data_IF_057269465128
#
_entry.id   IF_057269465128
#
_cell.length_a   1.000
_cell.length_b   1.000
_cell.length_c   1.000
_cell.angle_alpha   90.00
_cell.angle_beta   90.00
_cell.angle_gamma   90.00
#
_symmetry.space_group_name_H-M   'P 1'
#
loop_
_entity.id
_entity.type
_entity.pdbx_description
1 polymer ?
#
# COMPACT_ATOMS: atom_id res chain seq x y z
N UNK A 1 15.92 -33.33 22.07
CA UNK A 1 16.02 -32.31 21.48
C UNK A 1 15.25 -31.29 20.45
N UNK A 2 14.07 -30.65 21.08
CA UNK A 2 13.28 -30.33 20.32
C UNK A 2 14.18 -29.16 19.65
N UNK A 3 14.57 -28.88 18.27
CA UNK A 3 14.65 -27.94 17.64
C UNK A 3 13.29 -26.73 17.70
N UNK A 4 14.00 -25.73 18.01
CA UNK A 4 13.27 -24.68 17.56
C UNK A 4 13.36 -24.38 16.44
N UNK A 5 12.29 -24.13 15.40
CA UNK A 5 11.97 -24.01 14.29
C UNK A 5 12.03 -22.29 14.93
N UNK A 6 13.04 -21.76 14.64
CA UNK A 6 13.36 -20.05 14.33
C UNK A 6 12.41 -19.62 13.04
N UNK A 7 11.62 -19.47 12.80
CA UNK A 7 10.70 -19.00 11.71
C UNK A 7 11.25 -17.25 12.10
N UNK A 8 11.44 -16.70 11.07
CA UNK A 8 12.16 -15.51 10.81
C UNK A 8 10.83 -14.55 10.56
N UNK A 9 10.72 -13.41 11.43
CA UNK A 9 9.79 -12.18 11.14
C UNK A 9 9.68 -12.37 9.77
N UNK A 10 8.41 -11.81 9.39
CA UNK A 10 8.19 -11.20 7.54
C UNK A 10 8.77 -9.89 7.62
N UNK A 11 9.88 -9.25 6.75
CA UNK A 11 10.20 -8.14 6.82
C UNK A 11 9.37 -7.64 5.70
N UNK A 12 8.22 -6.53 6.53
CA UNK A 12 7.42 -5.37 5.59
C UNK A 12 7.74 -4.35 5.68
N UNK A 13 7.62 -3.50 4.14
CA UNK A 13 7.90 -2.36 4.02
C UNK A 13 6.90 -1.00 3.71
N UNK A 14 6.35 -0.14 4.42
CA UNK A 14 5.43 0.61 3.91
C UNK A 14 6.30 1.93 3.62
N UNK A 15 5.79 2.70 2.12
CA UNK A 15 6.03 3.59 1.83
C UNK A 15 4.75 4.56 1.42
N UNK A 16 4.51 5.42 2.30
CA UNK A 16 3.58 6.05 3.01
C UNK A 16 3.73 7.72 3.32
N UNK A 17 3.81 8.50 2.41
CA UNK A 17 3.68 9.96 2.44
C UNK A 17 3.31 10.66 3.42
N UNK A 18 3.40 11.44 4.63
CA UNK A 18 3.06 12.15 5.46
C UNK A 18 2.74 13.56 5.77
N UNK A 19 3.69 14.38 4.18
CA UNK A 19 4.40 15.36 4.57
C UNK A 19 2.89 16.37 3.24
N UNK A 20 2.33 15.66 2.25
CA UNK A 20 1.64 16.68 1.62
C UNK A 20 0.22 16.49 2.14
N UNK A 21 -0.06 18.14 2.28
CA UNK A 21 -1.47 18.20 3.37
C UNK A 21 -2.39 17.78 3.10
N UNK A 22 -2.59 17.48 1.59
CA UNK A 22 -3.94 16.87 0.72
C UNK A 22 -4.32 15.34 1.81
N UNK A 23 -5.60 15.40 2.26
CA UNK A 23 -6.10 13.77 2.47
C UNK A 23 -4.25 13.53 3.20
N UNK A 24 -4.02 14.22 4.29
CA UNK A 24 -2.64 13.77 5.32
C UNK A 24 -3.81 13.06 6.15
N UNK A 25 -4.60 13.69 7.13
CA UNK A 25 -5.35 12.95 8.11
C UNK A 25 -6.01 11.83 7.70
N UNK A 26 -5.91 11.07 6.23
CA UNK A 26 -6.39 9.79 6.30
C UNK A 26 -5.20 8.57 6.05
N UNK A 27 -3.96 9.47 5.43
CA UNK A 27 -2.94 8.84 5.18
C UNK A 27 -2.38 7.78 6.68
N UNK A 28 -2.35 9.01 7.68
CA UNK A 28 -2.01 8.80 8.99
C UNK A 28 -3.14 7.63 9.77
N UNK A 29 -4.06 7.82 9.49
CA UNK A 29 -5.38 6.84 9.95
C UNK A 29 -4.94 5.43 8.69
N UNK A 30 -4.56 5.28 7.68
CA UNK A 30 -4.52 4.20 7.17
C UNK A 30 -3.07 3.67 7.34
N UNK A 31 -1.54 4.07 7.83
CA UNK A 31 -0.59 3.98 8.21
C UNK A 31 -1.04 3.47 9.41
N UNK A 32 -2.27 4.03 10.50
CA UNK A 32 -2.37 3.32 12.11
C UNK A 32 -3.07 2.02 11.79
N UNK A 33 -3.99 2.01 10.71
CA UNK A 33 -4.49 0.67 10.42
C UNK A 33 -3.40 -0.34 9.71
N UNK A 34 -2.76 -0.58 8.73
CA UNK A 34 -1.60 -1.01 8.41
C UNK A 34 -0.68 -1.45 9.83
N UNK A 35 -0.03 -0.26 10.82
CA UNK A 35 0.61 -0.45 12.10
C UNK A 35 -0.02 -1.78 12.64
N UNK A 36 -1.74 -1.68 13.38
CA UNK A 36 -2.40 -2.50 13.74
C UNK A 36 -2.34 -3.86 13.53
N UNK A 37 -2.49 -4.11 12.00
CA UNK A 37 -2.25 -5.30 11.48
C UNK A 37 -1.15 -5.76 11.52
N UNK A 38 0.20 -5.41 11.56
CA UNK A 38 1.42 -5.65 11.53
C UNK A 38 1.80 -5.97 12.92
N UNK A 39 0.91 -5.48 13.99
CA UNK A 39 1.41 -5.77 15.64
C UNK A 39 0.68 -7.08 15.77
N UNK A 40 -0.37 -7.25 15.28
CA UNK A 40 -1.71 -8.67 15.30
C UNK A 40 -0.43 -10.13 14.04
N UNK A 41 -0.58 -9.45 13.67
CA UNK A 41 0.46 -10.54 12.62
C UNK A 41 1.75 -10.61 12.88
N UNK A 42 2.62 -9.92 14.40
CA UNK A 42 3.82 -9.84 14.63
C UNK A 42 5.13 -10.34 13.67
N UNK A 43 4.99 -9.04 12.66
CA UNK A 43 5.83 -8.86 11.74
C UNK A 43 6.75 -7.58 12.11
N UNK A 44 7.64 -7.51 11.03
CA UNK A 44 8.21 -6.12 11.57
C UNK A 44 8.03 -5.39 9.87
N UNK A 45 7.13 -4.17 10.66
CA UNK A 45 7.17 -3.20 9.76
C UNK A 45 7.65 -2.31 9.76
N UNK A 46 8.76 -1.73 8.71
CA UNK A 46 9.52 -0.32 8.36
C UNK A 46 8.78 0.65 7.42
N UNK A 47 8.29 1.79 7.99
CA UNK A 47 8.24 3.01 7.12
C UNK A 47 9.50 3.38 6.44
N UNK A 48 9.02 3.91 5.47
CA UNK A 48 10.31 4.46 4.52
C UNK A 48 9.45 5.44 4.04
N UNK A 49 10.32 6.66 3.62
CA UNK A 49 9.48 8.50 3.12
C UNK A 49 9.87 7.92 2.16
N UNK A 50 8.89 8.36 1.36
CA UNK A 50 8.99 9.09 -0.37
C UNK A 50 10.21 9.38 -0.45
N UNK A 51 10.82 10.49 -0.22
CA UNK A 51 11.24 11.49 -0.76
C UNK A 51 12.97 10.76 -0.62
N UNK A 52 13.16 9.78 0.48
CA UNK A 52 14.51 8.88 0.88
C UNK A 52 14.59 7.87 -0.32
N UNK A 53 13.13 7.34 -0.93
CA UNK A 53 13.33 6.17 -1.99
C UNK A 53 13.79 6.62 -3.69
N UNK A 54 12.82 8.04 -3.68
CA UNK A 54 12.76 8.61 -5.00
C UNK A 54 14.58 9.37 -5.13
N UNK A 55 15.10 9.94 -4.18
CA UNK A 55 16.58 10.42 -4.24
C UNK A 55 17.53 9.31 -4.10
N UNK A 56 16.99 7.94 -4.21
CA UNK A 56 17.99 6.80 -4.48
C UNK A 56 18.28 6.45 -2.94
N UNK A 57 18.55 7.04 -2.05
CA UNK A 57 19.16 6.55 -0.95
C UNK A 57 19.61 5.16 -0.44
N UNK A 58 20.40 4.69 -0.20
CA UNK A 58 21.03 3.47 -0.47
C UNK A 58 20.69 2.58 0.72
N UNK A 59 20.51 3.45 1.75
CA UNK A 59 19.81 2.38 3.04
C UNK A 59 18.22 2.37 2.66
N UNK A 60 17.50 2.70 2.12
CA UNK A 60 15.98 2.94 1.71
C UNK A 60 16.10 2.06 0.58
N UNK A 61 16.58 2.28 -0.63
CA UNK A 61 16.47 1.29 -1.74
C UNK A 61 16.83 -0.39 -1.27
N UNK A 62 17.89 -0.33 -0.60
CA UNK A 62 18.60 -1.87 0.30
C UNK A 62 17.17 -2.61 1.41
N UNK A 63 16.83 -1.40 1.91
CA UNK A 63 15.31 -1.92 2.83
C UNK A 63 14.42 -2.20 1.88
N UNK A 64 13.70 -1.21 0.96
CA UNK A 64 13.15 -1.58 -0.03
C UNK A 64 13.20 -2.61 -0.83
N UNK A 65 13.72 -2.81 -1.47
CA UNK A 65 14.33 -4.48 -2.63
C UNK A 65 14.09 -5.31 -2.15
N UNK A 66 14.95 -5.25 -0.75
CA UNK A 66 14.88 -6.48 0.11
C UNK A 66 14.16 -7.57 1.00
N UNK A 67 12.71 -6.19 1.51
CA UNK A 67 11.70 -6.58 1.95
C UNK A 67 11.25 -7.83 1.44
N UNK A 68 10.28 -9.05 2.73
CA UNK A 68 9.51 -9.80 1.83
C UNK A 68 8.38 -9.17 1.27
N UNK A 69 7.28 -7.94 1.69
CA UNK A 69 6.42 -7.45 1.23
C UNK A 69 5.93 -6.37 1.17
N UNK A 70 6.23 -5.46 0.14
CA UNK A 70 5.92 -3.75 0.38
C UNK A 70 4.65 -3.58 0.13
N UNK A 71 3.84 -2.77 1.11
CA UNK A 71 3.10 -1.90 0.67
C UNK A 71 3.53 -0.60 0.17
N UNK A 72 2.38 0.17 -0.65
CA UNK A 72 3.13 1.68 -1.51
C UNK A 72 1.55 2.28 -1.48
N UNK A 73 1.66 3.29 -0.92
CA UNK A 73 0.44 4.29 -1.06
C UNK A 73 0.99 5.23 -2.01
N UNK A 74 -0.61 5.46 -3.26
CA UNK A 74 -0.14 5.53 -4.49
C UNK A 74 -0.91 6.91 -4.25
N UNK A 75 -1.80 7.71 -3.39
CA UNK A 75 -2.46 8.13 -3.34
C UNK A 75 -2.13 9.67 -3.41
N UNK A 76 -1.14 9.89 -3.59
CA UNK A 76 0.19 11.37 -4.05
C UNK A 76 -0.21 11.05 -5.14
N UNK A 77 -0.69 11.91 -6.77
CA UNK A 77 -0.55 11.23 -7.81
C UNK A 77 0.86 11.76 -8.66
N UNK A 78 1.50 13.26 -7.87
CA UNK A 78 2.92 13.14 -8.43
C UNK A 78 4.01 12.52 -7.61
N UNK A 79 3.84 11.32 -6.76
CA UNK A 79 4.70 10.00 -6.31
C UNK A 79 4.46 8.94 -7.19
N UNK A 80 3.34 8.66 -7.78
CA UNK A 80 2.80 7.44 -8.88
C UNK A 80 4.01 7.25 -9.52
N UNK A 81 4.47 7.97 -10.85
CA UNK A 81 5.97 7.16 -11.62
C UNK A 81 7.20 7.00 -11.24
N UNK A 82 7.45 7.29 -9.77
CA UNK A 82 8.57 7.18 -9.23
C UNK A 82 8.28 5.89 -8.44
N UNK A 83 7.20 5.81 -7.87
CA UNK A 83 6.59 4.66 -6.73
C UNK A 83 6.66 3.14 -7.66
N UNK A 84 6.16 3.66 -9.16
CA UNK A 84 5.90 2.25 -9.90
C UNK A 84 7.00 1.93 -10.49
N UNK A 85 7.70 2.88 -10.97
CA UNK A 85 9.34 2.50 -11.37
C UNK A 85 10.12 1.67 -10.14
N UNK A 86 9.79 1.71 -8.81
CA UNK A 86 10.35 1.49 -7.67
C UNK A 86 9.97 -0.31 -7.48
N UNK A 87 8.30 -0.23 -7.52
CA UNK A 87 7.69 -1.71 -7.82
C UNK A 87 8.11 -2.54 -8.76
N UNK A 88 8.45 -1.82 -10.46
CA UNK A 88 8.82 -2.53 -11.25
C UNK A 88 10.38 -3.04 -10.73
N UNK A 89 11.09 -2.66 -10.38
CA UNK A 89 12.60 -2.96 -10.27
C UNK A 89 12.41 -4.26 -9.07
N UNK A 90 11.67 -4.21 -8.14
CA UNK A 90 11.62 -5.50 -7.24
C UNK A 90 10.86 -6.66 -7.76
N UNK A 91 10.14 -6.25 -8.73
CA UNK A 91 9.35 -7.12 -9.61
C UNK A 91 10.79 -7.60 -10.16
N UNK A 92 11.53 -7.46 -11.13
CA UNK A 92 12.64 -7.63 -12.06
C UNK A 92 13.65 -8.66 -11.07
N UNK A 93 13.56 -8.34 -9.75
CA UNK A 93 14.69 -9.40 -9.15
C UNK A 93 13.95 -10.13 -8.34
N UNK A 94 12.33 -10.76 -8.53
CA UNK A 94 11.70 -11.50 -8.05
C UNK A 94 11.10 -11.41 -6.48
N UNK A 95 11.17 -9.80 -6.22
CA UNK A 95 10.13 -9.36 -5.15
C UNK A 95 8.76 -9.29 -5.30
N UNK A 96 8.32 -9.92 -5.90
CA UNK A 96 6.70 -9.92 -6.22
C UNK A 96 5.54 -9.69 -5.45
N UNK A 97 5.78 -9.57 -4.25
CA UNK A 97 5.06 -9.34 -3.08
C UNK A 97 4.92 -7.99 -2.67
N UNK A 98 4.21 -6.84 -3.60
CA UNK A 98 4.15 -5.52 -3.83
C UNK A 98 2.08 -5.44 -3.71
N UNK A 99 2.07 -4.70 -2.85
CA UNK A 99 0.42 -4.15 -2.41
C UNK A 99 0.24 -2.89 -2.77
N UNK A 100 0.04 -2.33 -3.66
CA UNK A 100 -1.40 -0.67 -3.68
C UNK A 100 -1.56 -0.57 -2.68
N UNK A 101 -1.53 0.64 -2.09
CA UNK A 101 -2.69 1.34 -1.33
C UNK A 101 -3.46 2.68 -1.91
N UNK A 102 -4.26 2.69 -1.98
CA UNK A 102 -4.72 4.15 -2.60
C UNK A 102 -6.23 4.92 -1.36
N UNK A 103 -6.27 5.95 -1.73
CA UNK A 103 -7.28 6.64 -0.76
C UNK A 103 -8.28 7.36 -1.96
N UNK A 104 -9.48 6.93 -1.51
CA UNK A 104 -10.56 7.47 -2.50
C UNK A 104 -11.30 8.26 -1.53
N UNK A 105 -11.61 9.73 -2.07
CA UNK A 105 -12.29 10.90 -1.74
C UNK A 105 -13.84 10.29 -1.92
N UNK A 106 -15.51 11.13 -1.20
CA UNK A 106 -16.30 10.30 -1.56
C UNK A 106 -17.09 11.15 -2.68
N UNK A 107 -16.61 11.92 -3.53
CA UNK A 107 -16.73 13.11 -4.30
C UNK A 107 -15.48 12.68 -5.91
N UNK A 108 -14.72 12.02 -5.84
CA UNK A 108 -13.53 11.99 -6.40
C UNK A 108 -14.22 11.01 -7.78
N UNK A 109 -14.12 11.13 -8.92
CA UNK A 109 -14.01 10.51 -9.96
C UNK A 109 -13.21 9.28 -9.57
N UNK A 110 -13.96 8.13 -10.58
CA UNK A 110 -13.05 6.50 -10.08
C UNK A 110 -12.21 6.40 -10.96
N UNK A 111 -11.69 7.41 -11.90
CA UNK A 111 -10.67 7.42 -12.96
C UNK A 111 -9.45 6.88 -13.16
N UNK A 112 -8.75 7.78 -11.62
CA UNK A 112 -7.92 7.17 -11.43
C UNK A 112 -7.46 5.78 -11.36
N UNK A 113 -8.29 5.68 -10.36
CA UNK A 113 -8.44 3.78 -9.78
C UNK A 113 -8.32 3.01 -10.66
N UNK A 114 -9.04 3.01 -12.10
CA UNK A 114 -9.34 2.07 -13.12
C UNK A 114 -7.85 1.85 -14.11
N UNK A 115 -7.20 3.51 -14.19
CA UNK A 115 -6.16 3.66 -14.62
C UNK A 115 -5.19 3.18 -13.90
N UNK A 116 -5.15 3.11 -12.59
CA UNK A 116 -3.80 2.22 -11.95
C UNK A 116 -4.38 0.94 -11.87
N UNK A 117 -5.27 0.41 -11.73
CA UNK A 117 -5.61 -1.39 -11.97
C UNK A 117 -5.59 -1.54 -13.12
N UNK A 118 -5.63 -0.72 -14.12
CA UNK A 118 -5.98 -1.39 -15.56
C UNK A 118 -4.29 -1.75 -15.83
N UNK A 119 -3.19 -0.70 -15.24
CA UNK A 119 -1.38 -0.59 -15.63
C UNK A 119 -1.05 -1.53 -14.29
N UNK A 120 -1.23 -2.20 -13.09
CA UNK A 120 -1.05 -2.88 -12.05
C UNK A 120 -2.48 -3.38 -11.76
N UNK A 121 -2.91 -5.00 -12.63
CA UNK A 121 -4.01 -5.69 -12.48
C UNK A 121 -3.60 -6.53 -11.60
N UNK A 122 -2.21 -6.96 -12.09
CA UNK A 122 -1.56 -8.19 -11.47
C UNK A 122 -1.29 -7.95 -9.78
N UNK A 123 -1.28 -6.59 -9.03
CA UNK A 123 -0.81 -6.01 -7.75
C UNK A 123 -2.47 -6.44 -7.10
N UNK A 124 -1.98 -7.29 -5.94
CA UNK A 124 -3.38 -6.68 -4.71
C UNK A 124 -3.15 -4.89 -4.25
N UNK A 125 -4.33 -5.00 -4.20
CA UNK A 125 -4.89 -2.90 -3.89
C UNK A 125 -5.79 -3.01 -2.88
N UNK A 126 -5.26 -2.23 -1.99
CA UNK A 126 -5.85 -1.82 -0.71
C UNK A 126 -6.91 -0.22 -1.25
N UNK A 127 -8.04 -0.19 -1.56
CA UNK A 127 -9.22 0.89 -1.18
C UNK A 127 -9.10 1.35 -0.22
N UNK A 128 -8.68 2.90 0.30
CA UNK A 128 -9.59 3.17 1.75
C UNK A 128 -10.57 4.45 1.35
N UNK A 129 -11.20 4.36 1.86
CA UNK A 129 -12.51 5.58 1.62
C UNK A 129 -12.96 5.64 2.93
N UNK A 130 -13.04 7.09 3.37
CA UNK A 130 -13.67 7.94 4.50
C UNK A 130 -14.60 8.30 4.42
N UNK A 131 -15.64 7.86 5.66
CA UNK A 131 -16.96 8.01 5.80
C UNK A 131 -17.44 9.27 6.86
N UNK A 132 -17.90 10.34 6.29
CA UNK A 132 -18.10 11.44 7.06
C UNK A 132 -18.89 11.76 7.97
N UNK A 133 -19.92 10.51 7.95
CA UNK A 133 -20.83 10.46 8.82
C UNK A 133 -20.22 9.99 10.35
N UNK A 134 -19.33 8.83 10.02
CA UNK A 134 -18.77 8.61 11.33
C UNK A 134 -17.46 8.87 11.60
N UNK A 135 -16.94 9.35 10.41
CA UNK A 135 -15.11 9.69 10.46
C UNK A 135 -14.46 8.42 10.69
N UNK A 136 -15.05 7.48 10.28
CA UNK A 136 -14.18 6.29 10.24
C UNK A 136 -13.65 6.13 8.82
N UNK A 137 -12.36 5.65 8.84
CA UNK A 137 -12.03 5.17 6.92
C UNK A 137 -11.77 3.54 7.46
N UNK A 138 -12.22 3.14 5.95
CA UNK A 138 -12.54 1.87 5.72
C UNK A 138 -11.82 1.44 4.79
N UNK A 139 -11.21 0.38 5.30
CA UNK A 139 -10.64 -0.69 3.92
C UNK A 139 -11.03 -1.59 3.11
N UNK A 140 -10.91 -1.86 1.75
CA UNK A 140 -11.73 -2.49 0.44
C UNK A 140 -10.90 -3.55 -0.13
N UNK A 141 -10.52 -4.43 0.20
CA UNK A 141 -10.00 -5.61 -0.93
C UNK A 141 -10.62 -5.65 -2.48
N UNK A 142 -10.33 -5.09 -3.51
CA UNK A 142 -10.48 -4.90 -4.58
C UNK A 142 -10.25 -6.38 -6.15
N UNK A 143 -9.46 -7.14 -4.90
CA UNK A 143 -9.00 -7.87 -6.09
C UNK A 143 -9.87 -9.62 -5.70
N UNK A 144 -11.13 -9.14 -5.18
CA UNK A 144 -12.14 -10.27 -4.96
C UNK A 144 -13.42 -9.74 -5.61
N UNK A 145 -13.91 -10.42 -6.86
CA UNK A 145 -14.93 -9.59 -7.63
C UNK A 145 -16.38 -9.23 -7.13
N UNK A 146 -16.29 -7.46 -7.26
CA UNK A 146 -16.89 -7.29 -6.91
C UNK A 146 -18.73 -7.68 -8.34
N UNK A 147 -19.11 -8.74 -8.04
CA UNK A 147 -20.28 -9.09 -8.87
C UNK A 147 -21.46 -7.56 -8.46
N UNK A 148 -21.43 -6.79 -9.74
CA UNK A 148 -22.62 -5.95 -9.87
C UNK A 148 -23.65 -6.54 -9.87
N UNK A 149 -24.71 -7.64 -8.49
CA UNK A 149 -25.41 -7.94 -8.84
C UNK A 149 -26.39 -6.25 -9.83
N UNK A 150 -26.57 -6.39 -11.08
CA UNK A 150 -27.50 -5.62 -11.35
C UNK A 150 -28.33 -5.76 -10.57
N UNK A 151 -29.37 -4.74 -9.95
CA UNK A 151 -30.85 -4.30 -9.35
C UNK A 151 -31.30 -4.74 -10.58
N UNK A 152 -31.79 -5.55 -11.81
CA UNK A 152 -32.78 -5.58 -12.69
C UNK A 152 -33.90 -6.23 -11.58
N UNK A 153 -34.98 -5.22 -11.89
CA UNK A 153 -36.77 -5.03 -12.13
C UNK A 153 -36.88 -4.66 -10.21
#
# INVERSE_FOLDING_TARGET
MTGTNFTRKLQVVIVIDQKVQKNLRVREMALKDVQNVADTLNVNLTQIDFDRLDFGEANALDTFYNADVALVDVTVQQQQPSLCYHIGVRESMNQSYNILMTYIAPDSEYHIIDALKKTHAHLPMIVYMKFPESNTLQSYDRNMNVSLESIDN
#
